data_IF_989198383336
#
_entry.id   IF_989198383336
#
_cell.length_a   1.000
_cell.length_b   1.000
_cell.length_c   1.000
_cell.angle_alpha   90.00
_cell.angle_beta   90.00
_cell.angle_gamma   90.00
#
_symmetry.space_group_name_H-M   'P 1'
#
loop_
_entity.id
_entity.type
_entity.pdbx_description
1 polymer ?
#
# COMPACT_ATOMS: atom_id res chain seq x y z
N UNK A 1 28.08 10.02 49.06
CA UNK A 1 28.17 10.27 47.92
C UNK A 1 27.80 9.18 46.92
N UNK A 2 26.63 9.15 46.33
CA UNK A 2 25.98 8.41 45.19
C UNK A 2 26.63 9.05 44.02
N UNK A 3 27.40 8.12 42.87
CA UNK A 3 27.66 8.71 41.70
C UNK A 3 26.64 9.16 40.76
N UNK A 4 26.54 10.64 40.14
CA UNK A 4 25.43 10.97 39.54
C UNK A 4 25.47 9.95 37.68
N UNK A 5 24.42 9.09 37.57
CA UNK A 5 24.47 8.35 36.03
C UNK A 5 24.20 9.82 35.31
N UNK A 6 24.96 9.68 34.06
CA UNK A 6 24.98 10.06 32.87
C UNK A 6 24.36 9.72 31.93
N UNK A 7 23.47 10.90 31.73
CA UNK A 7 22.15 10.31 30.74
C UNK A 7 22.66 9.61 29.48
N UNK A 8 22.10 8.23 29.15
CA UNK A 8 22.05 7.45 28.25
C UNK A 8 21.63 8.40 27.03
N UNK A 9 22.24 8.56 25.85
CA UNK A 9 21.81 9.08 24.92
C UNK A 9 21.14 8.39 24.46
N UNK A 10 20.00 8.46 24.01
CA UNK A 10 18.69 7.82 23.42
C UNK A 10 18.89 7.82 21.53
N UNK A 11 19.67 7.38 21.07
CA UNK A 11 20.08 7.08 19.86
C UNK A 11 18.38 6.92 18.99
N UNK A 12 17.67 7.70 18.78
CA UNK A 12 16.34 7.53 18.42
C UNK A 12 16.62 7.92 17.12
N UNK A 13 17.39 7.39 15.92
CA UNK A 13 17.56 7.81 14.60
C UNK A 13 16.53 7.82 13.82
N UNK A 14 16.02 9.24 13.72
CA UNK A 14 15.29 9.70 12.88
C UNK A 14 15.04 9.22 11.50
N UNK A 15 13.97 8.05 11.42
CA UNK A 15 14.02 7.58 9.72
C UNK A 15 13.08 8.95 9.17
N UNK A 16 13.67 8.84 8.15
CA UNK A 16 13.24 9.71 7.13
C UNK A 16 11.96 9.00 6.08
N UNK A 17 10.89 8.92 5.61
CA UNK A 17 10.78 8.70 4.53
C UNK A 17 10.95 9.44 3.37
N UNK A 18 11.91 8.14 2.26
CA UNK A 18 12.63 8.81 1.62
C UNK A 18 11.52 8.86 0.02
N UNK A 19 10.19 9.03 0.19
CA UNK A 19 9.11 10.35 -0.60
C UNK A 19 8.19 11.11 0.33
N UNK A 20 8.20 12.09 -0.13
CA UNK A 20 7.12 12.82 0.09
C UNK A 20 5.31 12.17 0.53
N UNK A 21 5.28 12.02 1.30
CA UNK A 21 3.35 12.22 1.62
C UNK A 21 2.77 12.01 0.72
N UNK A 22 2.75 13.60 0.15
CA UNK A 22 2.13 13.49 -1.51
C UNK A 22 2.78 12.96 -2.73
N UNK A 23 3.38 12.43 -2.78
CA UNK A 23 3.73 11.30 -4.00
C UNK A 23 2.89 10.50 -4.03
N UNK A 24 2.39 9.38 -2.91
CA UNK A 24 1.89 7.98 -3.15
C UNK A 24 0.90 8.58 -3.51
N UNK A 25 -0.57 9.67 -3.02
CA UNK A 25 -1.39 9.37 -4.22
C UNK A 25 -1.49 9.80 -5.27
N UNK A 26 -0.39 10.73 -5.85
CA UNK A 26 -0.07 10.91 -7.29
C UNK A 26 0.16 9.61 -8.16
N UNK A 27 1.60 9.01 -7.41
CA UNK A 27 1.44 7.32 -7.72
C UNK A 27 0.50 6.36 -8.27
N UNK A 28 -0.24 6.60 -6.97
CA UNK A 28 -1.08 5.61 -7.81
C UNK A 28 -2.43 5.93 -8.19
N UNK A 29 -2.71 7.56 -8.60
CA UNK A 29 -3.26 8.24 -9.29
C UNK A 29 -2.83 7.73 -10.96
N UNK A 30 -1.49 7.93 -11.05
CA UNK A 30 -0.88 7.28 -13.07
C UNK A 30 -1.63 5.83 -12.74
N UNK A 31 -1.96 5.15 -11.87
CA UNK A 31 -1.91 3.45 -12.15
C UNK A 31 -3.72 3.61 -11.99
N UNK A 32 -4.58 4.22 -12.22
CA UNK A 32 -6.14 4.43 -12.28
C UNK A 32 -6.50 4.29 -14.01
N UNK A 33 -5.96 5.00 -14.42
CA UNK A 33 -6.62 5.07 -15.81
C UNK A 33 -4.95 5.26 -16.76
N UNK A 34 -5.09 4.54 -18.47
CA UNK A 34 -3.98 4.90 -19.16
C UNK A 34 -4.17 6.79 -19.52
N UNK A 35 -2.40 6.90 -19.36
CA UNK A 35 -1.77 8.25 -19.76
C UNK A 35 -0.20 8.74 -18.94
N UNK A 36 0.35 8.17 -18.14
CA UNK A 36 1.10 8.22 -17.36
C UNK A 36 1.84 6.63 -18.27
N UNK A 37 1.09 5.37 -17.74
CA UNK A 37 0.82 4.17 -18.27
C UNK A 37 0.64 3.89 -19.20
N UNK A 38 0.61 3.12 -20.44
CA UNK A 38 0.13 2.77 -21.35
C UNK A 38 -0.89 1.70 -21.11
N UNK A 39 -2.39 1.59 -21.31
CA UNK A 39 -3.36 0.42 -20.99
C UNK A 39 -2.37 -0.80 -21.37
N UNK A 40 -1.97 -1.29 -22.08
CA UNK A 40 -1.39 -2.72 -22.03
C UNK A 40 -0.68 -2.78 -20.88
N UNK A 41 -0.09 -2.00 -20.65
CA UNK A 41 0.83 -1.99 -19.65
C UNK A 41 0.08 -1.69 -17.99
N UNK A 42 -0.83 -0.86 -17.60
CA UNK A 42 -1.65 -1.70 -16.74
C UNK A 42 -2.16 -2.70 -16.50
N UNK A 43 -2.75 -3.26 -17.59
CA UNK A 43 -3.10 -4.45 -17.63
C UNK A 43 -1.78 -5.67 -17.20
N UNK A 44 -0.92 -5.65 -18.19
CA UNK A 44 0.24 -6.53 -17.75
C UNK A 44 0.48 -6.61 -16.19
N UNK A 45 0.70 -5.30 -15.78
CA UNK A 45 0.91 -5.43 -14.45
C UNK A 45 -0.21 -5.78 -13.33
N UNK A 46 -1.55 -5.89 -13.41
CA UNK A 46 -2.45 -6.51 -12.82
C UNK A 46 -2.77 -7.53 -13.41
N UNK A 47 -1.98 -8.29 -14.10
CA UNK A 47 -2.84 -9.56 -14.67
C UNK A 47 -1.99 -10.77 -13.64
N UNK A 48 -3.07 -11.72 -12.95
CA UNK A 48 -2.76 -12.82 -12.31
C UNK A 48 -1.56 -13.76 -12.65
N UNK A 49 -0.36 -13.72 -11.77
CA UNK A 49 0.81 -14.43 -12.46
C UNK A 49 0.49 -16.28 -12.56
N UNK A 50 1.56 -16.77 -12.92
CA UNK A 50 0.46 -18.60 -13.19
C UNK A 50 1.12 -19.24 -12.08
N UNK A 51 1.58 -20.06 -10.98
CA UNK A 51 2.40 -21.23 -10.80
C UNK A 51 3.10 -21.58 -11.77
N UNK A 52 3.98 -22.48 -11.63
CA UNK A 52 4.34 -23.85 -12.87
C UNK A 52 3.53 -24.89 -13.11
N UNK A 53 2.57 -25.14 -12.08
CA UNK A 53 1.45 -25.94 -11.98
C UNK A 53 0.21 -25.38 -12.73
N UNK A 54 0.29 -24.50 -13.18
CA UNK A 54 -0.86 -23.58 -13.82
C UNK A 54 -1.87 -22.84 -12.98
N UNK A 55 -1.41 -23.17 -11.74
CA UNK A 55 -2.55 -22.55 -10.68
C UNK A 55 -2.45 -20.85 -10.98
N UNK A 56 -3.63 -20.18 -10.75
CA UNK A 56 -2.95 -18.49 -10.52
C UNK A 56 -2.97 -18.05 -9.53
N UNK A 57 -2.22 -17.69 -9.30
CA UNK A 57 -1.70 -16.47 -8.19
C UNK A 57 -2.23 -15.29 -7.98
N UNK A 58 -2.50 -14.80 -6.66
CA UNK A 58 -3.21 -13.60 -6.73
C UNK A 58 -2.48 -12.37 -6.37
N UNK A 59 -1.63 -12.22 -7.75
CA UNK A 59 -0.37 -11.60 -7.40
C UNK A 59 -0.11 -11.39 -9.31
N UNK A 60 -0.15 -9.67 -9.51
CA UNK A 60 0.59 -9.29 -10.57
C UNK A 60 2.28 -8.90 -10.34
N UNK A 61 2.39 -8.26 -11.42
CA UNK A 61 4.14 -7.81 -11.28
C UNK A 61 3.81 -6.37 -10.47
N UNK A 62 4.67 -6.89 -9.33
CA UNK A 62 4.64 -6.17 -8.40
C UNK A 62 3.63 -5.81 -7.29
N UNK A 63 2.27 -6.24 -7.63
CA UNK A 63 0.93 -5.84 -7.01
C UNK A 63 0.23 -7.59 -6.33
N UNK A 64 -0.44 -7.24 -4.83
CA UNK A 64 -1.53 -8.29 -4.82
C UNK A 64 -3.08 -8.01 -5.77
N UNK A 65 -3.28 -8.57 -6.36
CA UNK A 65 -4.62 -8.36 -6.90
C UNK A 65 -5.73 -9.06 -5.93
N UNK A 66 -6.84 -8.20 -5.53
CA UNK A 66 -7.95 -9.02 -5.28
C UNK A 66 -9.06 -8.06 -5.85
N UNK A 67 -10.14 -9.01 -5.54
CA UNK A 67 -11.46 -8.31 -5.83
C UNK A 67 -12.36 -8.02 -4.26
N UNK A 68 -12.75 -6.58 -4.64
CA UNK A 68 -13.71 -6.02 -3.23
C UNK A 68 -14.66 -6.80 -3.12
N UNK A 69 -15.89 -6.78 -1.83
CA UNK A 69 -17.48 -7.42 -1.89
C UNK A 69 -18.07 -6.74 -2.67
N UNK A 70 -17.64 -5.67 -3.55
CA UNK A 70 -18.53 -4.48 -4.79
C UNK A 70 -18.06 -5.55 -6.14
N UNK A 71 -17.30 -6.39 -6.35
CA UNK A 71 -16.58 -6.81 -7.15
C UNK A 71 -15.44 -5.67 -8.54
N UNK A 72 -15.19 -4.56 -7.63
CA UNK A 72 -14.42 -3.94 -8.24
C UNK A 72 -12.63 -4.38 -8.23
N UNK A 73 -11.83 -4.50 -8.95
CA UNK A 73 -10.93 -4.34 -9.15
C UNK A 73 -10.01 -3.31 -8.15
N UNK A 74 -9.41 -4.26 -7.31
CA UNK A 74 -8.23 -3.58 -6.27
C UNK A 74 -7.10 -4.50 -6.28
N UNK A 75 -6.02 -3.25 -6.31
CA UNK A 75 -4.60 -3.87 -6.14
C UNK A 75 -4.07 -3.04 -5.00
N UNK A 76 -3.02 -3.72 -4.19
CA UNK A 76 -2.49 -3.16 -3.14
C UNK A 76 -1.06 -4.03 -2.63
N UNK A 77 0.11 -3.06 -2.11
CA UNK A 77 0.96 -3.79 -1.97
C UNK A 77 1.60 -2.98 -0.79
N UNK A 78 2.43 -3.96 0.16
CA UNK A 78 2.65 -3.88 1.65
C UNK A 78 4.44 -3.28 1.24
N UNK A 79 5.00 -2.28 2.41
CA UNK A 79 6.14 -2.20 2.61
C UNK A 79 6.68 -2.31 3.42
N UNK A 80 7.91 -2.84 3.43
CA UNK A 80 8.40 -2.73 5.14
C UNK A 80 9.82 -2.42 5.02
N UNK A 81 10.51 -1.91 6.03
CA UNK A 81 12.01 -1.51 6.07
C UNK A 81 12.27 -1.09 7.38
N UNK A 82 13.46 -1.11 7.82
CA UNK A 82 13.94 -0.37 9.36
C UNK A 82 13.42 0.67 10.25
N UNK A 83 12.62 0.45 10.23
CA UNK A 83 12.39 2.05 10.97
C UNK A 83 11.21 2.65 10.13
N UNK A 84 10.17 1.75 8.93
CA UNK A 84 9.07 1.71 8.71
C UNK A 84 8.43 0.76 8.05
N UNK A 85 7.17 1.20 8.41
CA UNK A 85 6.02 0.09 7.43
C UNK A 85 4.77 1.02 6.81
N UNK A 86 4.63 0.50 5.62
CA UNK A 86 3.70 1.39 4.79
C UNK A 86 2.36 -0.05 4.17
N UNK A 87 1.21 0.46 3.80
CA UNK A 87 -0.02 0.03 3.13
C UNK A 87 -0.20 0.99 2.06
N UNK A 88 -0.66 0.26 0.83
CA UNK A 88 -0.57 1.22 -0.34
C UNK A 88 -1.74 0.29 -0.85
N UNK A 89 -2.75 0.54 -1.80
CA UNK A 89 -4.53 0.46 -2.03
C UNK A 89 -4.26 1.38 -3.49
N UNK A 90 -4.89 1.09 -4.51
CA UNK A 90 -5.72 1.29 -5.18
C UNK A 90 -7.15 0.53 -5.95
N UNK A 91 -7.81 1.18 -5.74
CA UNK A 91 -9.15 0.74 -6.21
C UNK A 91 -9.36 1.14 -7.81
N UNK A 92 -9.49 0.70 -8.60
CA UNK A 92 -9.43 0.82 -9.81
C UNK A 92 -10.78 1.68 -10.47
N UNK A 93 -11.67 0.91 -9.83
CA UNK A 93 -13.24 1.10 -10.51
C UNK A 93 -13.93 2.20 -9.63
N UNK A 94 -13.50 2.42 -8.14
CA UNK A 94 -13.90 3.86 -7.02
C UNK A 94 -12.99 4.97 -7.65
N UNK A 95 -12.05 4.69 -8.23
CA UNK A 95 -11.11 5.72 -8.41
C UNK A 95 -10.38 6.14 -6.86
N UNK A 96 -9.91 4.91 -6.01
CA UNK A 96 -9.67 5.52 -4.89
C UNK A 96 -8.47 5.05 -4.45
N UNK A 97 -7.52 5.72 -4.45
CA UNK A 97 -6.00 5.65 -3.80
C UNK A 97 -5.81 6.09 -2.24
N UNK A 98 -5.20 4.66 -1.70
CA UNK A 98 -4.15 5.35 -0.13
C UNK A 98 -3.72 4.95 0.01
N UNK A 99 -2.54 5.86 1.30
CA UNK A 99 -1.54 5.37 1.50
C UNK A 99 -1.34 5.49 2.83
N UNK A 100 -1.08 4.46 3.79
CA UNK A 100 -0.65 4.53 5.19
C UNK A 100 0.88 4.50 5.25
N UNK A 101 1.45 5.11 5.42
CA UNK A 101 3.22 5.16 6.43
C UNK A 101 3.18 5.58 7.82
N UNK A 102 4.10 4.62 8.38
CA UNK A 102 4.12 4.46 9.65
C UNK A 102 5.86 4.59 9.71
N UNK A 103 6.23 5.51 10.58
CA UNK A 103 7.85 5.42 11.47
C UNK A 103 8.14 4.53 12.50
N UNK A 104 7.40 3.21 12.42
CA UNK A 104 7.49 1.96 13.27
C UNK A 104 8.19 0.83 12.76
N UNK A 105 9.03 0.44 13.06
CA UNK A 105 8.99 -1.46 12.08
C UNK A 105 7.95 -2.41 12.54
N UNK A 106 7.82 -3.01 11.53
CA UNK A 106 6.53 -3.99 11.85
C UNK A 106 5.75 -4.11 12.35
N UNK A 107 4.53 -2.54 12.17
CA UNK A 107 3.92 -1.73 12.65
C UNK A 107 2.22 -2.43 12.28
N UNK A 108 1.67 -2.98 13.03
CA UNK A 108 0.38 -3.91 12.73
C UNK A 108 -0.74 -2.86 11.86
N UNK A 109 -0.75 -2.83 10.69
CA UNK A 109 -1.19 -1.66 10.03
C UNK A 109 -3.24 -2.24 9.17
N UNK A 110 -3.70 -2.70 10.75
CA UNK A 110 -5.06 -3.43 10.95
C UNK A 110 -6.09 -2.46 10.26
N UNK A 111 -5.60 -0.66 10.75
CA UNK A 111 -6.29 0.53 10.00
C UNK A 111 -6.27 0.63 8.34
N UNK A 112 -5.56 -0.48 8.12
CA UNK A 112 -5.25 -0.43 6.26
C UNK A 112 -6.42 -0.92 5.58
N UNK A 113 -6.63 -2.16 6.10
CA UNK A 113 -7.79 -3.03 5.90
C UNK A 113 -8.89 -2.66 6.55
N UNK A 114 -9.20 -1.93 7.39
CA UNK A 114 -10.21 -1.27 7.46
C UNK A 114 -10.67 0.50 6.47
N UNK A 115 -9.70 1.18 6.55
CA UNK A 115 -10.08 1.99 5.31
C UNK A 115 -10.16 0.73 4.10
N UNK A 116 -9.74 0.19 3.66
CA UNK A 116 -10.02 -0.70 2.27
C UNK A 116 -11.71 -1.28 2.31
N UNK A 117 -11.77 -1.31 3.99
CA UNK A 117 -13.43 -2.10 3.71
C UNK A 117 -14.72 -0.60 4.12
N UNK A 118 -13.78 0.53 3.91
CA UNK A 118 -14.71 2.19 3.97
C UNK A 118 -15.58 1.85 2.49
N UNK A 119 -14.09 1.73 2.03
CA UNK A 119 -14.38 2.10 0.21
C UNK A 119 -15.29 0.84 -0.45
N UNK A 120 -15.17 -0.30 0.70
CA UNK A 120 -15.62 -1.84 0.12
C UNK A 120 -16.69 -1.54 0.17
N UNK A 121 -17.58 -0.63 1.02
CA UNK A 121 -18.84 -0.98 1.83
C UNK A 121 -20.11 0.77 1.00
N UNK A 122 -18.93 1.47 0.55
CA UNK A 122 -19.65 2.68 -0.19
C UNK A 122 -19.94 3.19 -1.21
N UNK A 123 -19.91 2.08 -1.65
CA UNK A 123 -21.05 2.09 -2.95
C UNK A 123 -22.81 1.76 -2.34
N UNK A 124 -23.19 2.08 -1.83
CA UNK A 124 -24.87 2.78 -1.91
C UNK A 124 -25.02 3.77 -2.55
N UNK A 125 -25.45 3.89 -3.58
CA UNK A 125 -26.06 5.12 -4.31
C UNK A 125 -27.53 4.97 -4.07
N UNK A 126 -28.20 5.84 -4.19
CA UNK A 126 -28.50 7.25 -4.00
C UNK A 126 -28.58 7.76 -2.70
#
# INVERSE_FOLDING_TARGET
MQPALAPTPSRARSWRPTSRGSRWPSFGSAHLQPGYLKAATLELLFTPQHTTSGQATEYGIGWFIATDTLGHRYVFHGGGSVGGTTAFGVDRDSRVVFALVTNLSDARLDAAREIQLVFDSTATRP
#
